data_IF_184939737589
#
_entry.id   IF_184939737589
#
_cell.length_a   1.000
_cell.length_b   1.000
_cell.length_c   1.000
_cell.angle_alpha   90.00
_cell.angle_beta   90.00
_cell.angle_gamma   90.00
#
_symmetry.space_group_name_H-M   'P 1'
#
loop_
_entity.id
_entity.type
_entity.pdbx_description
1 polymer ?
#
# COMPACT_ATOMS: atom_id res chain seq x y z
N UNK A 1 3.74 26.96 -6.47
CA UNK A 1 4.33 26.00 -5.58
C UNK A 1 3.73 24.32 -6.35
N UNK A 2 4.94 23.30 -6.40
CA UNK A 2 4.29 22.00 -6.91
C UNK A 2 3.77 21.37 -5.41
N UNK A 3 2.53 21.11 -5.76
CA UNK A 3 1.97 20.02 -4.59
C UNK A 3 2.19 18.28 -4.61
N UNK A 4 2.90 18.20 -3.98
CA UNK A 4 3.42 16.33 -4.11
C UNK A 4 2.09 15.75 -3.21
N UNK A 5 1.50 15.10 -4.32
CA UNK A 5 0.26 14.18 -3.85
C UNK A 5 0.80 12.40 -3.83
N UNK A 6 0.25 11.91 -2.98
CA UNK A 6 0.19 10.45 -2.99
C UNK A 6 -0.41 9.67 -3.67
N UNK A 7 -0.45 8.78 -4.26
CA UNK A 7 -1.60 7.55 -4.72
C UNK A 7 -1.69 6.64 -4.09
N UNK A 8 -3.22 6.24 -3.59
CA UNK A 8 -3.77 5.02 -3.17
C UNK A 8 -4.60 4.26 -3.72
N UNK A 9 -4.19 3.24 -4.37
CA UNK A 9 -5.20 2.44 -5.43
C UNK A 9 -5.71 1.05 -4.32
N UNK A 10 -6.55 0.75 -4.78
CA UNK A 10 -7.53 0.30 -4.46
C UNK A 10 -8.16 -1.01 -4.79
N UNK A 11 -7.68 -2.14 -5.23
CA UNK A 11 -8.05 -3.44 -6.00
C UNK A 11 -8.64 -4.51 -5.38
N UNK A 12 -10.39 -4.81 -5.24
CA UNK A 12 -11.24 -5.28 -5.08
C UNK A 12 -11.62 -6.65 -5.90
N UNK A 13 -11.26 -6.81 -7.19
CA UNK A 13 -11.94 -7.77 -8.06
C UNK A 13 -10.87 -8.79 -8.18
N UNK A 14 -11.49 -9.69 -8.05
CA UNK A 14 -10.19 -10.89 -8.03
C UNK A 14 -9.68 -10.70 -9.97
N UNK A 15 -8.42 -11.55 -9.35
CA UNK A 15 -8.05 -11.80 -11.04
C UNK A 15 -7.06 -10.42 -11.45
N UNK A 16 -7.50 -8.97 -10.72
CA UNK A 16 -7.08 -8.13 -10.97
C UNK A 16 -5.63 -6.96 -10.03
N UNK A 17 -5.29 -8.40 -9.56
CA UNK A 17 -3.96 -8.31 -8.31
C UNK A 17 -2.56 -7.73 -9.69
N UNK A 18 -2.30 -6.59 -9.30
CA UNK A 18 -0.81 -6.13 -9.89
C UNK A 18 0.39 -7.16 -9.71
N UNK A 19 1.51 -7.64 -10.81
CA UNK A 19 2.42 -8.10 -10.56
C UNK A 19 3.13 -7.75 -9.74
N UNK A 20 4.31 -8.43 -8.97
CA UNK A 20 5.42 -7.79 -8.76
C UNK A 20 6.11 -6.53 -9.30
N UNK A 21 6.16 -6.88 -10.73
CA UNK A 21 7.22 -5.50 -11.30
C UNK A 21 6.04 -4.07 -11.41
N UNK A 22 4.57 -5.00 -11.77
CA UNK A 22 3.79 -3.31 -11.43
C UNK A 22 3.98 -3.00 -10.32
N UNK A 23 3.62 -3.91 -9.58
CA UNK A 23 3.24 -2.81 -7.54
C UNK A 23 4.39 -1.81 -7.12
N UNK A 24 5.75 -2.38 -7.74
CA UNK A 24 7.07 -1.68 -7.34
C UNK A 24 7.09 -0.39 -8.23
N UNK A 25 6.89 -0.65 -9.33
CA UNK A 25 6.60 0.41 -10.17
C UNK A 25 5.61 1.83 -9.66
N UNK A 26 4.51 0.97 -9.42
CA UNK A 26 3.77 2.14 -8.22
C UNK A 26 4.24 2.39 -7.43
N UNK A 27 4.38 1.82 -6.51
CA UNK A 27 5.46 2.23 -4.63
C UNK A 27 6.76 2.77 -5.53
N UNK A 28 7.42 2.85 -6.43
CA UNK A 28 8.48 3.35 -6.72
C UNK A 28 10.12 2.90 -5.90
N UNK A 29 9.98 1.65 -5.89
CA UNK A 29 10.95 0.95 -5.18
C UNK A 29 10.68 -0.35 -4.55
N UNK A 30 11.33 -1.32 -4.15
CA UNK A 30 10.86 -2.33 -3.54
C UNK A 30 9.98 -2.21 -2.88
N UNK A 31 9.06 -3.30 -2.24
CA UNK A 31 7.71 -3.73 -2.13
C UNK A 31 7.89 -4.10 -0.38
N UNK A 32 7.03 -3.65 0.65
CA UNK A 32 6.59 -4.26 1.82
C UNK A 32 5.44 -4.63 1.80
N UNK A 33 5.42 -5.98 2.16
CA UNK A 33 3.50 -6.29 2.67
C UNK A 33 3.29 -5.94 3.99
N UNK A 34 2.04 -5.14 4.35
CA UNK A 34 1.55 -5.79 5.85
C UNK A 34 0.20 -6.36 5.37
N UNK A 35 0.00 -7.59 6.35
CA UNK A 35 -1.34 -8.25 6.37
C UNK A 35 -2.41 -7.64 7.38
N UNK A 36 -3.26 -7.65 7.04
CA UNK A 36 -4.18 -6.62 7.60
C UNK A 36 -5.22 -7.52 8.60
N UNK A 37 -5.88 -7.43 9.66
CA UNK A 37 -6.84 -8.57 10.06
C UNK A 37 -7.78 -8.97 9.44
N UNK A 38 -8.14 -8.07 8.76
CA UNK A 38 -9.10 -8.35 7.21
C UNK A 38 -9.08 -9.13 6.36
N UNK A 39 -7.68 -9.90 6.49
CA UNK A 39 -7.44 -10.74 5.68
C UNK A 39 -6.88 -9.90 4.01
N UNK A 40 -7.02 -8.86 4.50
CA UNK A 40 -6.61 -7.65 2.82
C UNK A 40 -4.81 -7.41 3.49
N UNK A 41 -4.40 -6.72 1.86
CA UNK A 41 -3.14 -6.77 2.36
C UNK A 41 -2.63 -4.81 1.85
N UNK A 42 -2.12 -4.89 2.64
CA UNK A 42 -1.34 -3.38 1.83
C UNK A 42 0.29 -3.52 1.55
N UNK A 43 0.01 -2.85 0.22
CA UNK A 43 1.76 -2.70 -0.29
C UNK A 43 2.11 -1.57 -0.57
N UNK A 44 3.42 -1.43 0.21
CA UNK A 44 4.12 0.18 0.55
C UNK A 44 5.13 0.30 -0.31
N UNK A 45 5.90 0.96 -0.17
CA UNK A 45 7.75 1.00 -0.27
C UNK A 45 8.32 0.94 0.52
N UNK A 46 8.96 -0.51 0.65
CA UNK A 46 9.53 -0.87 1.90
C UNK A 46 10.82 0.58 2.58
N UNK A 47 11.01 1.26 1.74
CA UNK A 47 11.98 1.97 2.45
C UNK A 47 11.92 3.66 2.19
N UNK A 48 9.94 4.07 1.86
CA UNK A 48 9.44 5.12 1.90
C UNK A 48 10.28 6.19 3.18
N UNK A 49 10.24 5.97 4.19
CA UNK A 49 10.67 6.55 5.11
C UNK A 49 12.12 6.76 5.28
N UNK A 50 13.28 6.17 4.98
CA UNK A 50 14.64 6.41 4.58
C UNK A 50 14.51 7.59 3.67
N UNK A 51 13.40 6.94 2.77
CA UNK A 51 13.78 8.32 1.65
C UNK A 51 12.78 9.71 1.66
N UNK A 52 12.18 9.74 2.44
CA UNK A 52 11.23 10.72 3.07
C UNK A 52 10.19 10.97 2.26
N UNK A 53 9.55 9.90 1.50
CA UNK A 53 8.62 10.03 1.04
C UNK A 53 7.35 10.21 1.40
N UNK A 54 6.53 11.43 0.86
CA UNK A 54 5.48 12.20 1.08
C UNK A 54 4.35 11.64 2.16
N UNK A 55 3.83 11.71 3.25
CA UNK A 55 2.67 10.89 3.93
C UNK A 55 1.21 10.58 2.84
N UNK A 56 0.88 9.24 2.71
CA UNK A 56 -0.41 8.81 2.65
C UNK A 56 -1.40 8.72 3.26
N UNK A 57 -2.37 9.89 3.16
CA UNK A 57 -3.18 9.87 3.96
C UNK A 57 -4.30 8.54 4.45
N UNK A 58 -4.68 8.22 3.16
CA UNK A 58 -5.59 7.12 2.74
C UNK A 58 -4.63 5.90 3.42
N UNK A 59 -3.77 5.65 2.86
CA UNK A 59 -3.22 4.33 3.90
C UNK A 59 -2.85 4.64 4.92
N UNK A 60 -2.63 5.53 6.07
CA UNK A 60 -2.45 5.90 6.99
C UNK A 60 -3.69 5.58 7.70
N UNK A 61 -4.90 6.20 7.12
CA UNK A 61 -6.29 6.25 7.55
C UNK A 61 -6.42 4.87 7.78
N UNK A 62 -6.32 3.86 6.91
CA UNK A 62 -6.22 2.24 6.76
C UNK A 62 -5.64 1.42 7.91
N UNK A 63 -4.08 1.93 7.84
CA UNK A 63 -3.28 1.55 8.97
C UNK A 63 -4.24 1.69 10.43
N UNK A 64 -4.28 3.04 10.49
CA UNK A 64 -4.75 3.29 12.27
C UNK A 64 -6.50 2.60 12.20
N UNK A 65 -6.88 2.37 11.49
CA UNK A 65 -8.17 1.94 11.51
C UNK A 65 -7.77 0.52 11.98
N UNK A 66 -6.84 -0.31 11.23
CA UNK A 66 -6.63 -1.79 12.34
C UNK A 66 -5.74 -1.84 13.17
N UNK A 67 -4.91 -0.68 13.63
CA UNK A 67 -3.52 -1.04 14.49
C UNK A 67 -3.81 0.28 14.70
N UNK A 68 -4.55 1.04 15.12
CA UNK A 68 -4.59 2.22 16.00
C UNK A 68 -3.22 3.34 15.28
N UNK A 69 -3.48 4.23 16.57
CA UNK A 69 -2.13 5.54 15.70
C UNK A 69 -1.08 5.26 15.73
N UNK A 70 -0.17 3.88 15.63
CA UNK A 70 0.95 3.48 15.82
C UNK A 70 2.05 3.63 14.98
N UNK A 71 1.30 4.08 13.43
CA UNK A 71 2.08 4.35 12.59
C UNK A 71 1.74 5.02 11.35
N UNK A 72 2.85 5.74 10.51
CA UNK A 72 2.08 6.38 9.26
C UNK A 72 2.57 5.84 8.25
N UNK A 73 2.02 6.25 6.97
CA UNK A 73 2.07 5.31 6.01
C UNK A 73 2.74 6.37 5.22
N UNK A 74 3.84 6.23 4.06
CA UNK A 74 4.59 7.26 3.22
C UNK A 74 4.17 7.00 1.99
N UNK A 75 4.52 7.46 0.84
CA UNK A 75 4.55 7.32 -0.53
C UNK A 75 3.81 6.79 -1.00
N UNK A 76 3.27 6.00 -2.33
CA UNK A 76 2.50 5.54 -2.97
C UNK A 76 1.97 4.00 -1.72
N UNK A 77 0.66 3.86 -1.93
CA UNK A 77 0.20 2.59 -1.77
C UNK A 77 -0.88 1.76 -2.10
N UNK A 78 -0.79 0.20 -2.04
CA UNK A 78 -1.87 -0.85 -3.23
C UNK A 78 -2.57 -1.29 -2.02
N UNK A 79 -4.09 -1.09 -1.70
CA UNK A 79 -4.64 -1.93 -0.74
C UNK A 79 -5.34 -2.98 -1.84
N UNK A 80 -5.21 -4.22 -1.59
CA UNK A 80 -5.80 -5.27 -2.13
C UNK A 80 -6.48 -5.87 -1.02
N UNK A 81 -7.86 -5.85 -1.64
CA UNK A 81 -9.06 -6.67 -0.57
C UNK A 81 -8.78 -8.09 -0.54
N UNK A 82 -9.16 -8.79 0.11
CA UNK A 82 -9.03 -10.33 0.53
C UNK A 82 -9.47 -10.94 -0.90
N UNK A 83 -10.21 -10.80 -1.92
CA UNK A 83 -11.11 -11.43 -2.78
C UNK A 83 -10.06 -11.24 -4.31
N UNK A 84 -9.33 -9.93 -4.07
CA UNK A 84 -8.63 -9.74 -4.63
C UNK A 84 -6.94 -9.75 -4.90
N UNK A 85 -6.77 -10.77 -4.04
CA UNK A 85 -5.22 -11.32 -3.45
C UNK A 85 -4.66 -12.12 -4.25
N UNK A 86 -5.26 -13.04 -4.56
CA UNK A 86 -4.80 -14.17 -5.48
C UNK A 86 -3.68 -15.30 -4.96
N UNK A 87 -2.81 -15.67 -5.55
CA UNK A 87 -1.32 -16.67 -5.37
C UNK A 87 -0.47 -15.66 -5.17
N UNK A 88 -0.37 -14.72 -5.92
CA UNK A 88 0.93 -13.90 -6.05
C UNK A 88 0.99 -13.68 -5.08
N UNK A 89 0.03 -12.61 -4.10
CA UNK A 89 0.55 -12.06 -2.94
C UNK A 89 -0.23 -12.93 -1.46
N UNK A 90 -0.09 -14.24 -1.78
CA UNK A 90 -0.71 -14.89 -0.34
C UNK A 90 0.36 -14.52 0.51
#
# INVERSE_FOLDING_TARGET
MTKVTTKFKEIRKAGTAPSLEEAQAFVGGLVETVHLPDDSLLIINEEGKLENLPLNPLATALWHKHFGPTDEIVGNAIHLAKDARGEGWS
#
